data_IF_621672565318
#
_entry.id   IF_621672565318
#
_cell.length_a   1.000
_cell.length_b   1.000
_cell.length_c   1.000
_cell.angle_alpha   90.00
_cell.angle_beta   90.00
_cell.angle_gamma   90.00
#
_symmetry.space_group_name_H-M   'P 1'
#
loop_
_entity.id
_entity.type
_entity.pdbx_description
1 polymer ?
#
# COMPACT_ATOMS: atom_id res chain seq x y z
N UNK A 1 -11.92 -0.72 10.53
CA UNK A 1 -10.93 -0.39 9.31
C UNK A 1 -11.18 -2.25 7.97
N UNK A 2 -11.49 -1.66 6.90
CA UNK A 2 -11.69 -2.73 5.91
C UNK A 2 -9.95 -3.31 5.65
N UNK A 3 -10.75 -5.01 5.54
CA UNK A 3 -9.33 -5.54 5.17
C UNK A 3 -8.95 -5.54 3.88
N UNK A 4 -7.80 -4.43 3.08
CA UNK A 4 -7.89 -4.38 1.92
C UNK A 4 -7.74 -5.45 0.86
N UNK A 5 -9.20 -6.38 0.49
CA UNK A 5 -9.19 -7.33 -0.47
C UNK A 5 -8.94 -6.64 -1.98
N UNK A 6 -7.58 -6.03 -2.26
CA UNK A 6 -7.81 -5.95 -3.48
C UNK A 6 -6.26 -6.67 -4.26
N UNK A 7 -6.61 -6.83 -5.87
CA UNK A 7 -5.90 -7.30 -6.84
C UNK A 7 -4.51 -6.58 -6.95
N UNK A 8 -4.35 -5.66 -6.39
CA UNK A 8 -2.68 -4.72 -6.05
C UNK A 8 -2.16 -5.04 -5.21
N UNK A 9 -2.38 -5.50 -4.21
CA UNK A 9 -2.27 -6.52 -2.91
C UNK A 9 -1.38 -7.61 -3.36
N UNK A 10 -2.69 -7.83 -4.01
CA UNK A 10 -2.40 -9.70 -4.68
C UNK A 10 -0.91 -9.94 -5.25
N UNK A 11 -0.98 -8.85 -6.09
CA UNK A 11 0.42 -8.52 -7.23
C UNK A 11 1.75 -8.58 -6.53
N UNK A 12 1.44 -7.69 -5.31
CA UNK A 12 2.83 -7.52 -4.20
C UNK A 12 3.42 -8.88 -3.84
N UNK A 13 2.36 -9.56 -3.56
CA UNK A 13 2.13 -10.84 -2.66
C UNK A 13 2.82 -11.89 -3.93
N UNK A 14 2.74 -12.51 -5.04
CA UNK A 14 2.59 -12.49 -5.81
C UNK A 14 4.22 -12.60 -6.48
N UNK A 15 4.57 -11.35 -6.32
CA UNK A 15 5.88 -10.60 -6.82
C UNK A 15 6.73 -11.30 -5.53
N UNK A 16 6.56 -11.08 -4.34
CA UNK A 16 7.03 -11.74 -2.95
C UNK A 16 7.62 -12.78 -2.91
N UNK A 17 7.19 -13.95 -3.22
CA UNK A 17 7.14 -15.07 -3.14
C UNK A 17 7.78 -15.45 -4.76
N UNK A 18 7.69 -14.33 -5.77
CA UNK A 18 9.08 -14.87 -6.96
C UNK A 18 10.40 -14.37 -6.63
N UNK A 19 10.50 -13.24 -5.99
CA UNK A 19 11.46 -12.75 -5.76
C UNK A 19 12.33 -13.68 -4.65
N UNK A 20 11.68 -13.89 -3.69
CA UNK A 20 12.25 -14.15 -2.17
C UNK A 20 12.54 -15.81 -2.49
N UNK A 21 13.93 -15.96 -2.24
CA UNK A 21 15.28 -17.19 -2.05
C UNK A 21 14.39 -18.24 -0.54
N UNK A 22 13.51 -17.46 0.20
CA UNK A 22 13.27 -18.19 1.59
C UNK A 22 11.67 -18.84 1.41
N UNK A 23 10.96 -17.64 0.96
CA UNK A 23 9.75 -17.83 1.34
C UNK A 23 8.92 -18.70 -0.07
N UNK A 24 8.13 -20.05 0.59
CA UNK A 24 7.59 -20.88 -0.25
C UNK A 24 6.46 -20.70 -0.61
N UNK A 25 5.71 -20.40 0.69
CA UNK A 25 3.99 -19.79 0.49
C UNK A 25 3.77 -18.85 1.53
N UNK A 26 2.86 -18.03 1.04
CA UNK A 26 2.22 -16.69 1.63
C UNK A 26 0.68 -17.24 1.64
N UNK A 27 -0.33 -17.01 3.00
CA UNK A 27 -1.44 -16.92 3.14
C UNK A 27 -1.90 -15.81 3.46
N UNK A 28 -2.77 -15.36 3.20
CA UNK A 28 -3.47 -14.21 3.51
C UNK A 28 -5.11 -14.91 3.84
N UNK A 29 -5.40 -14.28 5.05
CA UNK A 29 -6.74 -14.83 5.58
C UNK A 29 -7.05 -13.37 6.01
N UNK A 30 -8.30 -13.15 5.72
CA UNK A 30 -9.24 -12.73 5.99
C UNK A 30 -10.55 -12.66 7.32
N UNK A 31 -10.89 -12.00 8.29
CA UNK A 31 -11.80 -12.10 9.24
C UNK A 31 -12.96 -12.23 8.53
N UNK A 32 -13.74 -12.77 9.18
CA UNK A 32 -15.56 -12.71 9.21
C UNK A 32 -15.89 -11.84 10.06
N UNK A 33 -16.78 -10.68 10.13
CA UNK A 33 -17.10 -9.64 11.10
C UNK A 33 -17.70 -9.71 11.91
N UNK A 34 -16.87 -9.31 13.10
CA UNK A 34 -16.84 -9.54 14.46
C UNK A 34 -16.09 -9.55 15.60
N UNK A 35 -16.44 -8.39 16.48
CA UNK A 35 -15.01 -7.92 17.04
C UNK A 35 -13.44 -7.87 17.39
N UNK A 36 -13.10 -7.70 16.19
CA UNK A 36 -11.46 -8.10 16.00
C UNK A 36 -10.71 -7.02 16.43
N UNK A 37 -9.42 -7.04 17.39
CA UNK A 37 -8.92 -6.40 17.63
C UNK A 37 -7.54 -6.48 16.91
N UNK A 38 -7.46 -5.97 15.78
CA UNK A 38 -6.39 -6.19 14.61
C UNK A 38 -4.82 -5.78 15.30
N UNK A 39 -3.96 -6.89 14.57
CA UNK A 39 -2.67 -6.20 15.61
C UNK A 39 -2.12 -5.04 14.71
N UNK A 40 -2.77 -4.28 13.88
CA UNK A 40 -2.52 -3.42 12.60
C UNK A 40 -3.41 -2.33 13.79
N UNK A 41 -4.27 -2.11 14.77
CA UNK A 41 -4.65 -1.44 15.13
C UNK A 41 -3.28 -1.49 16.65
N UNK A 42 -3.07 -2.03 16.92
CA UNK A 42 -1.72 -2.38 18.21
C UNK A 42 -0.48 -1.20 17.78
N UNK A 43 -0.31 -1.20 16.06
CA UNK A 43 0.59 -0.31 15.66
C UNK A 43 0.52 0.63 15.38
N UNK A 44 -0.75 1.07 14.91
CA UNK A 44 -1.82 2.52 14.83
C UNK A 44 -1.61 2.77 16.54
N UNK A 45 -1.85 2.45 17.34
CA UNK A 45 -2.04 3.36 18.77
C UNK A 45 -0.50 2.91 19.51
N UNK A 46 0.46 2.52 19.05
CA UNK A 46 1.42 2.80 19.78
C UNK A 46 2.44 3.68 18.61
N UNK A 47 2.23 3.83 17.47
CA UNK A 47 2.52 5.23 16.92
C UNK A 47 1.85 6.72 17.02
N UNK A 48 0.24 6.32 17.45
CA UNK A 48 -0.62 7.55 17.85
C UNK A 48 0.06 7.68 19.53
N UNK A 49 0.84 6.94 20.13
CA UNK A 49 0.96 7.31 21.74
C UNK A 49 2.35 7.41 21.48
N UNK A 50 3.24 7.44 20.41
CA UNK A 50 4.61 7.82 20.23
C UNK A 50 4.66 9.42 20.20
N UNK A 51 3.91 9.62 18.62
CA UNK A 51 3.24 10.61 18.51
C UNK A 51 3.44 11.60 19.89
N UNK A 52 2.17 11.68 20.58
CA UNK A 52 2.03 12.46 21.35
C UNK A 52 2.92 12.92 22.61
N UNK A 53 4.10 12.09 22.34
CA UNK A 53 5.58 12.84 22.92
C UNK A 53 6.36 13.77 22.06
N UNK A 54 5.62 13.76 20.64
CA UNK A 54 6.83 14.75 19.88
C UNK A 54 5.90 15.87 18.94
N UNK A 55 6.33 16.63 18.98
CA UNK A 55 6.44 17.78 18.21
C UNK A 55 7.16 17.55 16.60
N UNK A 56 5.76 17.55 15.66
CA UNK A 56 5.96 17.07 14.16
C UNK A 56 5.85 18.20 13.43
N UNK A 57 7.03 18.64 12.21
CA UNK A 57 6.96 19.26 11.61
C UNK A 57 6.99 19.16 10.10
N UNK A 58 8.27 18.18 10.13
CA UNK A 58 8.29 17.54 8.59
C UNK A 58 8.39 16.41 8.86
N UNK A 59 7.87 15.98 7.15
CA UNK A 59 7.53 14.12 7.00
C UNK A 59 8.84 13.67 7.43
N UNK A 60 10.28 14.20 7.34
CA UNK A 60 10.97 12.81 7.24
C UNK A 60 10.91 12.27 9.39
N UNK A 61 10.92 13.75 10.15
CA UNK A 61 10.43 13.27 11.72
C UNK A 61 9.46 12.07 12.02
N UNK A 62 8.70 11.92 11.05
CA UNK A 62 7.77 10.53 11.08
C UNK A 62 8.70 9.42 11.19
N UNK A 63 9.73 9.20 10.52
CA UNK A 63 10.42 7.99 10.34
C UNK A 63 10.70 7.51 11.92
N UNK A 64 11.61 8.64 12.53
CA UNK A 64 11.88 8.78 14.22
C UNK A 64 10.73 8.33 14.99
N UNK A 65 9.73 8.57 14.57
CA UNK A 65 7.75 8.74 15.51
C UNK A 65 7.92 7.12 15.45
N UNK A 66 7.52 6.87 14.37
CA UNK A 66 7.30 5.27 13.96
C UNK A 66 8.65 3.80 14.38
N UNK A 67 9.76 4.74 14.40
CA UNK A 67 10.91 3.51 14.68
C UNK A 67 10.92 3.72 16.34
N UNK A 68 10.52 4.46 16.86
CA UNK A 68 10.23 5.01 18.52
C UNK A 68 9.34 4.23 19.02
N UNK A 69 8.17 4.33 18.10
CA UNK A 69 6.90 3.61 18.48
C UNK A 69 6.85 2.06 19.07
N UNK A 70 8.04 1.43 18.53
CA UNK A 70 7.90 0.19 19.34
C UNK A 70 9.95 0.20 19.76
N UNK A 71 9.87 -0.63 20.80
CA UNK A 71 11.14 -0.54 21.56
C UNK A 71 11.74 -1.88 21.16
N UNK A 72 10.81 -2.68 21.21
CA UNK A 72 11.62 -4.21 20.84
C UNK A 72 11.20 -4.73 19.55
N UNK A 73 12.13 -4.46 18.46
CA UNK A 73 11.87 -4.88 17.17
C UNK A 73 11.06 -3.70 16.66
N UNK A 74 12.14 -2.75 16.49
CA UNK A 74 11.14 -0.94 16.03
C UNK A 74 10.87 -1.26 14.30
N UNK A 75 10.07 -0.74 14.18
CA UNK A 75 9.17 -0.27 12.44
C UNK A 75 10.07 -0.09 11.62
N UNK A 76 10.32 -0.84 10.56
CA UNK A 76 11.32 -0.16 9.77
C UNK A 76 9.96 0.68 8.48
N UNK A 77 10.68 1.78 8.48
CA UNK A 77 9.59 2.24 7.49
C UNK A 77 10.50 2.31 5.40
N UNK A 78 9.71 1.84 4.84
CA UNK A 78 10.36 1.83 3.91
C UNK A 78 9.36 2.60 2.78
N UNK A 79 9.67 3.47 1.71
CA UNK A 79 9.29 4.48 0.61
C UNK A 79 8.03 3.84 0.48
N UNK A 80 6.91 4.43 -0.50
CA UNK A 80 5.98 3.60 -0.73
C UNK A 80 6.06 3.53 -2.51
N UNK A 81 6.08 2.03 -2.41
CA UNK A 81 6.18 1.01 -3.40
C UNK A 81 5.05 1.61 -4.60
N UNK A 82 5.35 0.94 -6.19
CA UNK A 82 4.35 1.65 -7.06
C UNK A 82 3.75 -0.21 -7.26
N UNK A 83 2.67 -0.77 -6.48
CA UNK A 83 2.57 -1.73 -6.88
C UNK A 83 0.82 -1.96 -7.87
N UNK A 84 0.90 -0.50 -8.22
CA UNK A 84 -0.14 -0.21 -9.44
C UNK A 84 0.77 -0.51 -10.88
N UNK A 85 1.86 0.12 -10.74
CA UNK A 85 2.15 -0.20 -12.15
C UNK A 85 2.90 -1.42 -12.16
N UNK A 86 3.46 -2.36 -11.10
CA UNK A 86 3.84 -3.54 -11.17
C UNK A 86 3.01 -4.80 -11.25
N UNK A 87 1.44 -4.38 -11.00
CA UNK A 87 0.19 -5.26 -11.32
C UNK A 87 0.09 -5.36 -12.65
N UNK A 88 -0.27 -3.83 -13.27
CA UNK A 88 -0.81 -3.59 -15.19
C UNK A 88 0.74 -4.38 -15.53
N UNK A 89 1.91 -4.09 -15.49
CA UNK A 89 2.67 -4.50 -16.55
C UNK A 89 3.38 -6.04 -16.17
N UNK A 90 2.99 -6.76 -15.22
CA UNK A 90 3.71 -8.10 -14.93
C UNK A 90 2.04 -8.53 -15.17
N UNK A 91 0.97 -8.49 -14.14
CA UNK A 91 -0.18 -9.66 -14.23
C UNK A 91 -1.45 -8.75 -14.68
N UNK A 92 -1.60 -9.57 -15.59
CA UNK A 92 -3.33 -9.65 -16.15
C UNK A 92 -4.11 -10.93 -15.82
N UNK A 93 -5.25 -10.78 -16.00
CA UNK A 93 -6.34 -11.57 -16.15
C UNK A 93 -6.74 -12.12 -14.69
N UNK A 94 -6.62 -10.96 -13.65
CA UNK A 94 -7.18 -11.06 -12.19
C UNK A 94 -8.68 -11.17 -12.15
N UNK A 95 -9.60 -10.89 -13.19
CA UNK A 95 -10.70 -10.89 -13.12
C UNK A 95 -11.81 -11.98 -13.19
N UNK A 96 -11.27 -12.93 -14.15
CA UNK A 96 -11.63 -14.40 -14.28
C UNK A 96 -10.84 -15.55 -13.22
N UNK A 97 -11.43 -16.72 -13.25
CA UNK A 97 -10.93 -17.99 -12.80
C UNK A 97 -10.25 -18.87 -14.01
N UNK A 98 -9.60 -20.16 -13.28
CA UNK A 98 -9.83 -20.80 -14.41
C UNK A 98 -10.76 -21.66 -15.41
N UNK A 99 -11.84 -21.52 -14.73
CA UNK A 99 -13.32 -22.02 -15.29
C UNK A 99 -14.49 -20.95 -16.42
N UNK A 100 -13.63 -19.60 -16.47
CA UNK A 100 -13.83 -18.23 -17.21
C UNK A 100 -14.69 -17.57 -15.83
N UNK A 101 -14.95 -18.06 -14.58
CA UNK A 101 -16.40 -17.37 -14.02
C UNK A 101 -15.57 -15.83 -13.16
N UNK A 102 -16.15 -14.79 -13.52
CA UNK A 102 -16.14 -13.22 -12.65
C UNK A 102 -15.23 -13.60 -11.19
N UNK A 103 -14.18 -13.25 -10.73
CA UNK A 103 -13.85 -13.35 -9.19
C UNK A 103 -14.17 -12.36 -8.73
N UNK A 104 -15.06 -12.15 -7.48
CA UNK A 104 -15.60 -11.33 -6.26
C UNK A 104 -14.65 -11.67 -5.59
N UNK A 105 -13.50 -10.36 -5.73
CA UNK A 105 -12.64 -10.28 -4.61
C UNK A 105 -13.04 -9.48 -3.44
N UNK A 106 -13.90 -9.22 -3.49
CA UNK A 106 -14.61 -8.32 -1.96
C UNK A 106 -15.19 -10.09 -1.00
N UNK A 107 -15.39 -10.58 -1.59
CA UNK A 107 -16.22 -12.54 -1.01
C UNK A 107 -14.46 -12.96 -0.70
N UNK A 108 -13.77 -12.82 -0.98
CA UNK A 108 -12.28 -13.60 -0.66
C UNK A 108 -12.37 -14.00 0.51
N UNK A 109 -11.92 -14.55 1.48
CA UNK A 109 -11.83 -14.99 2.70
C UNK A 109 -10.01 -15.61 3.17
N UNK A 110 -9.82 -16.44 1.74
CA UNK A 110 -8.50 -16.82 1.84
C UNK A 110 -8.08 -16.28 0.90
N UNK A 111 -6.62 -15.93 0.28
CA UNK A 111 -5.61 -16.07 -1.14
C UNK A 111 -4.26 -16.67 -0.31
N UNK A 112 -3.89 -17.57 -1.22
CA UNK A 112 -2.47 -18.32 -1.02
C UNK A 112 -1.99 -17.99 -2.22
N UNK A 113 -0.42 -18.12 -2.11
CA UNK A 113 0.71 -17.95 -3.14
C UNK A 113 1.63 -18.67 -2.80
N UNK A 114 2.34 -19.50 -4.11
CA UNK A 114 2.73 -20.62 -4.12
C UNK A 114 4.67 -20.21 -4.78
N UNK A 115 5.30 -20.72 -4.71
CA UNK A 115 6.29 -20.61 -4.93
C UNK A 115 6.56 -21.23 -6.66
N UNK A 116 6.06 -22.53 -6.03
CA UNK A 116 5.90 -23.75 -7.44
C UNK A 116 4.85 -23.19 -8.49
N UNK A 117 4.27 -22.16 -8.14
CA UNK A 117 2.97 -22.33 -9.32
C UNK A 117 3.01 -20.89 -9.35
N UNK A 118 4.08 -19.94 -9.72
CA UNK A 118 4.57 -18.86 -9.44
C UNK A 118 3.58 -17.42 -10.38
N UNK A 119 2.29 -18.29 -11.22
CA UNK A 119 1.71 -17.67 -12.27
C UNK A 119 0.10 -18.10 -11.52
N UNK A 120 -0.08 -18.59 -10.52
CA UNK A 120 -1.33 -19.27 -10.19
C UNK A 120 -1.47 -18.48 -8.37
N UNK A 121 -2.92 -17.70 -8.49
CA UNK A 121 -3.17 -17.07 -7.15
C UNK A 121 -4.31 -18.05 -6.73
N UNK A 122 -4.05 -18.73 -5.57
CA UNK A 122 -5.19 -19.35 -4.70
C UNK A 122 -5.84 -18.94 -4.38
N UNK A 123 -7.45 -19.17 -4.35
CA UNK A 123 -8.37 -18.05 -3.06
C UNK A 123 -9.49 -19.37 -3.03
N UNK A 124 -9.93 -18.75 -1.60
CA UNK A 124 -11.29 -19.00 -1.48
C UNK A 124 -12.35 -18.47 -0.87
N UNK A 125 -13.82 -18.62 -1.59
CA UNK A 125 -14.85 -17.67 -0.74
C UNK A 125 -15.14 -18.28 0.80
N UNK A 126 -14.76 -19.14 1.18
CA UNK A 126 -15.31 -20.35 1.91
C UNK A 126 -13.74 -20.90 2.71
N UNK A 127 -13.40 -20.99 4.33
CA UNK A 127 -12.44 -22.17 4.60
C UNK A 127 -12.66 -23.53 4.92
N UNK A 128 -13.74 -23.89 4.37
CA UNK A 128 -14.09 -25.13 4.13
C UNK A 128 -14.05 -25.71 2.46
N UNK A 129 -14.13 -24.56 1.79
CA UNK A 129 -13.94 -25.32 0.27
C UNK A 129 -12.61 -25.32 -0.03
N UNK A 130 -12.51 -26.10 -1.10
CA UNK A 130 -11.51 -26.14 -1.94
C UNK A 130 -10.31 -24.81 -2.61
N UNK A 131 -9.09 -24.83 -2.86
CA UNK A 131 -9.06 -23.49 -3.89
C UNK A 131 -9.84 -23.33 -5.20
N UNK A 132 -10.33 -22.47 -5.32
CA UNK A 132 -10.59 -21.95 -6.95
C UNK A 132 -8.93 -21.24 -7.32
N UNK A 133 -8.53 -21.02 -8.39
CA UNK A 133 -7.60 -20.91 -9.35
C UNK A 133 -7.70 -19.83 -9.98
N UNK A 134 -6.81 -18.47 -10.28
CA UNK A 134 -6.68 -17.59 -11.45
C UNK A 134 -5.29 -18.01 -11.79
N UNK A 135 -5.31 -18.34 -12.96
CA UNK A 135 -4.13 -18.05 -14.09
C UNK A 135 -3.88 -16.75 -14.32
N UNK A 136 -2.90 -16.46 -13.95
CA UNK A 136 -2.06 -14.67 -14.30
C UNK A 136 -1.21 -14.98 -14.99
N UNK A 137 -1.87 -14.38 -16.07
CA UNK A 137 -0.94 -13.81 -17.91
C UNK A 137 0.21 -12.68 -17.33
N UNK A 138 1.41 -13.38 -17.58
CA UNK A 138 2.60 -12.11 -17.27
C UNK A 138 3.22 -12.03 -18.65
N UNK A 139 3.55 -10.80 -19.04
CA UNK A 139 4.27 -10.38 -20.53
C UNK A 139 5.69 -11.02 -20.25
N UNK A 140 6.26 -11.74 -21.34
CA UNK A 140 6.78 -11.49 -21.57
C UNK A 140 7.49 -12.96 -21.37
N UNK A 141 8.38 -14.02 -21.66
CA UNK A 141 8.67 -15.33 -21.75
C UNK A 141 9.57 -14.72 -20.52
N UNK A 142 9.32 -15.49 -19.32
CA UNK A 142 9.81 -15.07 -18.06
C UNK A 142 11.20 -14.55 -18.09
N UNK A 143 10.67 -13.05 -17.77
CA UNK A 143 11.67 -12.28 -17.72
C UNK A 143 12.44 -12.93 -16.38
N UNK A 144 13.11 -13.29 -16.18
CA UNK A 144 14.54 -13.59 -15.73
C UNK A 144 13.85 -12.64 -13.70
N UNK A 145 13.65 -13.32 -12.93
CA UNK A 145 13.21 -12.81 -11.37
C UNK A 145 14.26 -11.82 -11.06
N UNK A 146 15.47 -11.84 -11.42
CA UNK A 146 16.55 -10.58 -11.22
C UNK A 146 16.26 -9.09 -11.98
N UNK A 147 14.86 -9.11 -12.74
CA UNK A 147 14.71 -7.67 -13.22
C UNK A 147 13.67 -7.97 -13.12
N UNK A 148 12.76 -7.73 -12.22
CA UNK A 148 11.53 -7.76 -11.13
C UNK A 148 12.23 -6.39 -10.30
N UNK A 149 11.96 -5.74 -10.81
CA UNK A 149 12.28 -4.40 -9.27
C UNK A 149 11.44 -3.30 -9.21
N UNK A 150 10.26 -3.42 -8.21
CA UNK A 150 9.51 -2.34 -7.64
C UNK A 150 9.62 -0.80 -7.80
N UNK A 151 9.67 -0.39 -8.52
CA UNK A 151 9.97 1.17 -8.28
C UNK A 151 9.50 1.78 -7.30
N UNK A 152 9.81 2.82 -7.01
CA UNK A 152 9.34 3.92 -5.57
C UNK A 152 7.68 4.73 -6.68
N UNK A 153 6.88 4.74 -6.18
CA UNK A 153 5.93 5.47 -7.15
C UNK A 153 6.00 6.39 -6.75
N UNK A 154 6.90 7.62 -6.16
CA UNK A 154 7.36 9.07 -6.69
C UNK A 154 8.36 9.02 -6.60
N UNK A 155 9.08 9.52 -8.04
CA UNK A 155 10.49 9.80 -7.96
C UNK A 155 11.14 11.22 -7.91
N UNK A 156 10.23 11.88 -7.67
CA UNK A 156 10.53 13.69 -7.55
C UNK A 156 9.57 13.71 -5.89
N UNK A 157 9.67 15.25 -5.36
CA UNK A 157 9.12 15.29 -4.75
C UNK A 157 7.62 16.28 -5.16
N UNK A 158 6.59 15.51 -5.28
CA UNK A 158 5.26 16.21 -5.57
C UNK A 158 5.20 17.68 -5.11
N UNK A 159 4.51 18.54 -6.41
CA UNK A 159 4.16 19.83 -6.17
C UNK A 159 3.18 20.60 -5.13
N UNK A 160 3.17 21.29 -4.53
CA UNK A 160 1.96 22.03 -4.20
C UNK A 160 1.58 23.47 -4.65
N UNK A 161 0.62 23.54 -4.44
CA UNK A 161 -0.10 24.93 -4.53
C UNK A 161 0.81 25.96 -4.46
N UNK A 162 0.75 27.25 -5.29
CA UNK A 162 1.27 28.48 -4.48
C UNK A 162 0.95 29.38 -3.51
N UNK A 163 -0.34 29.03 -3.66
CA UNK A 163 -1.13 29.61 -2.23
C UNK A 163 -0.75 28.79 -1.09
N UNK A 164 -0.97 27.47 -0.82
CA UNK A 164 -0.42 26.38 0.07
C UNK A 164 0.67 26.46 0.56
N UNK A 165 1.96 27.00 -0.74
CA UNK A 165 3.40 27.18 -0.52
C UNK A 165 3.53 28.43 0.45
N UNK A 166 2.80 29.87 0.07
CA UNK A 166 2.88 30.68 0.66
C UNK A 166 2.34 30.58 2.21
N UNK A 167 1.46 30.10 2.38
CA UNK A 167 0.81 29.90 3.80
C UNK A 167 1.51 29.10 4.93
N UNK A 168 2.33 28.36 4.27
CA UNK A 168 3.60 27.31 4.86
C UNK A 168 4.91 28.25 5.12
N UNK A 169 5.24 28.92 4.02
CA UNK A 169 6.50 30.03 4.59
C UNK A 169 5.69 30.86 5.73
N UNK A 170 4.38 31.56 5.42
CA UNK A 170 4.23 32.30 6.51
C UNK A 170 4.12 32.09 8.17
N UNK A 171 3.52 30.27 8.35
CA UNK A 171 4.22 29.86 9.02
C UNK A 171 5.37 29.51 9.84
N UNK A 172 6.93 29.68 8.82
CA UNK A 172 7.78 30.09 8.70
C UNK A 172 7.78 31.49 9.45
N UNK A 173 7.37 32.21 9.33
CA UNK A 173 7.71 33.54 9.54
C UNK A 173 7.51 33.80 10.83
N UNK A 174 6.11 33.64 11.08
CA UNK A 174 5.69 33.25 12.47
C UNK A 174 6.37 32.99 13.47
N UNK A 175 7.37 31.90 13.39
CA UNK A 175 8.22 31.33 14.35
C UNK A 175 7.19 30.27 15.18
N UNK A 176 5.98 29.67 14.44
CA UNK A 176 5.45 28.39 15.23
C UNK A 176 6.35 27.46 13.99
N UNK A 177 6.88 27.32 13.02
CA UNK A 177 8.07 26.05 12.17
C UNK A 177 9.07 26.66 12.92
N UNK A 178 10.16 25.64 13.54
CA UNK A 178 11.19 26.17 13.88
C UNK A 178 12.14 25.79 13.04
N UNK A 179 13.26 26.94 13.11
CA UNK A 179 14.01 27.39 12.03
C UNK A 179 14.88 26.68 10.83
N UNK A 180 15.15 25.25 11.51
CA UNK A 180 16.06 24.21 11.64
C UNK A 180 14.99 23.31 10.26
N UNK A 181 13.46 23.68 10.43
CA UNK A 181 12.34 23.07 9.39
C UNK A 181 12.29 23.68 8.19
N UNK A 182 12.51 25.27 8.24
CA UNK A 182 12.37 26.05 7.83
C UNK A 182 12.73 25.92 5.76
N UNK A 183 13.97 25.45 5.72
CA UNK A 183 14.58 24.59 4.57
C UNK A 183 14.03 24.02 3.89
N UNK A 184 13.51 23.12 4.63
CA UNK A 184 12.63 21.99 3.86
C UNK A 184 10.92 22.54 2.96
N UNK A 185 10.34 23.48 3.64
CA UNK A 185 9.61 24.32 3.40
C UNK A 185 9.98 25.06 1.49
N UNK A 186 10.69 25.95 2.19
CA UNK A 186 11.78 26.83 0.72
C UNK A 186 11.64 25.48 -0.51
N UNK A 187 12.28 24.44 0.25
CA UNK A 187 12.87 23.56 -1.25
C UNK A 187 11.43 22.48 -1.69
N UNK A 188 10.14 22.94 -1.59
CA UNK A 188 8.97 22.52 -2.08
C UNK A 188 8.89 22.79 -3.66
N UNK A 189 8.83 22.18 -4.12
CA UNK A 189 8.30 22.53 -5.76
C UNK A 189 6.64 23.41 -5.56
N UNK A 190 6.30 24.29 -6.29
CA UNK A 190 5.02 24.60 -6.81
C UNK A 190 4.56 24.64 -7.89
N UNK A 191 3.47 24.43 -8.29
CA UNK A 191 2.48 24.41 -9.66
C UNK A 191 1.05 25.25 -9.79
N UNK A 192 1.04 26.30 -10.68
CA UNK A 192 -0.36 27.00 -10.78
C UNK A 192 -1.59 26.25 -10.94
N UNK A 193 -2.71 26.33 -10.51
CA UNK A 193 -3.97 25.24 -11.04
C UNK A 193 -3.57 23.65 -10.55
N UNK A 194 -2.81 23.54 -9.79
CA UNK A 194 -3.13 21.82 -8.97
C UNK A 194 -4.20 22.17 -8.07
N UNK A 195 -4.82 21.18 -7.51
CA UNK A 195 -6.39 21.21 -6.07
C UNK A 195 -5.22 20.16 -5.09
N UNK A 196 -5.07 21.00 -4.05
CA UNK A 196 -4.78 20.70 -2.85
C UNK A 196 -5.76 19.34 -2.08
N UNK A 197 -5.92 18.66 -2.98
CA UNK A 197 -6.75 17.69 -2.35
C UNK A 197 -5.64 16.11 -1.75
N UNK A 198 -6.34 15.86 -0.33
CA UNK A 198 -6.03 14.55 0.19
C UNK A 198 -6.57 13.77 -1.21
N UNK A 199 -5.62 12.93 -1.45
CA UNK A 199 -7.50 11.77 -2.46
C UNK A 199 -7.89 11.29 -1.43
N UNK A 200 -9.44 11.23 -1.56
CA UNK A 200 -10.65 11.59 -1.09
C UNK A 200 -10.21 9.42 -0.25
N UNK A 201 -10.25 9.30 1.02
CA UNK A 201 -10.25 7.85 1.43
C UNK A 201 -11.71 7.24 0.06
N UNK A 202 -10.61 6.21 -0.56
CA UNK A 202 -11.41 5.43 -1.17
C UNK A 202 -13.22 5.50 -0.73
N UNK A 203 -13.53 6.29 -1.86
CA UNK A 203 -15.62 6.19 -1.70
C UNK A 203 -15.44 4.83 -2.33
N UNK A 204 -16.13 4.04 -1.31
CA UNK A 204 -16.28 2.83 -1.33
C UNK A 204 -16.96 2.33 -3.09
N UNK A 205 -16.69 1.99 -4.34
CA UNK A 205 -16.59 1.63 -5.43
C UNK A 205 -18.52 1.22 -5.39
N UNK A 206 -19.23 2.52 -5.12
CA UNK A 206 -20.65 2.65 -5.53
C UNK A 206 -20.61 2.00 -6.80
N UNK A 207 -21.64 0.80 -6.49
CA UNK A 207 -22.70 0.07 -7.27
C UNK A 207 -22.47 1.14 -9.18
N UNK A 208 -21.68 0.94 -9.88
CA UNK A 208 -22.72 1.07 -11.26
C UNK A 208 -23.02 -0.10 -11.59
N UNK A 209 -23.87 -1.09 -11.21
CA UNK A 209 -24.62 -2.17 -11.42
C UNK A 209 -26.24 -1.40 -11.14
N UNK A 210 -26.54 -0.56 -12.58
CA UNK A 210 -27.98 -0.42 -12.88
C UNK A 210 -28.37 -0.29 -14.25
N UNK A 211 -28.76 -1.34 -14.30
CA UNK A 211 -29.66 -2.28 -15.87
C UNK A 211 -29.02 -2.85 -16.64
#
# INVERSE_FOLDING_TARGET
>A
MGQNRNKFVAAALLYSVKVNKHINIIDQKYLDTGHTHMECDSMHAAIEHAKRKTNIYIPSQWDTVIHMARRNNPYVVIPLLDFKSLQKENYKNMEQNKKGEKVRWREIKQLQFRKETPNVIYYKYSFHEEFNEITVVTRGRQKLVENLAVSTKYKERLPITEAKKADLLSLCQSGIIPADCVQFYKSLPSKKGKKDRLPEPDVDEQDQDSD
#
